data_IF_529227950664
#
_entry.id   IF_529227950664
#
_cell.length_a   1.000
_cell.length_b   1.000
_cell.length_c   1.000
_cell.angle_alpha   90.00
_cell.angle_beta   90.00
_cell.angle_gamma   90.00
#
_symmetry.space_group_name_H-M   'P 1'
#
loop_
_entity.id
_entity.type
_entity.pdbx_description
1 polymer ?
#
# COMPACT_ATOMS: atom_id res chain seq x y z
N UNK A 1 -39.19 -73.48 14.49
CA UNK A 1 -39.88 -72.37 14.73
C UNK A 1 -38.98 -71.39 15.06
N UNK A 2 -38.62 -70.37 13.74
CA UNK A 2 -37.83 -68.99 13.50
C UNK A 2 -37.95 -68.07 14.24
N UNK A 3 -37.89 -67.88 15.58
CA UNK A 3 -38.16 -66.34 16.02
C UNK A 3 -37.72 -65.00 15.82
N UNK A 4 -38.77 -64.42 15.12
CA UNK A 4 -39.10 -62.91 14.61
C UNK A 4 -38.70 -62.00 15.65
N UNK A 5 -38.19 -62.06 16.58
CA UNK A 5 -38.07 -60.90 17.80
C UNK A 5 -36.61 -60.17 17.28
N UNK A 6 -35.76 -60.75 17.09
CA UNK A 6 -34.46 -60.35 16.26
C UNK A 6 -34.05 -59.34 15.79
N UNK A 7 -35.17 -58.91 14.17
CA UNK A 7 -34.69 -58.34 13.39
C UNK A 7 -34.81 -56.92 13.44
N UNK A 8 -36.06 -56.73 14.78
CA UNK A 8 -36.59 -55.08 14.60
C UNK A 8 -35.56 -54.62 15.68
N UNK A 9 -34.37 -55.07 16.50
CA UNK A 9 -33.70 -54.40 17.29
C UNK A 9 -32.42 -53.74 16.25
N UNK A 10 -32.25 -54.42 15.01
CA UNK A 10 -31.15 -54.18 14.11
C UNK A 10 -31.22 -53.15 13.39
N UNK A 11 -32.97 -52.96 13.05
CA UNK A 11 -33.14 -51.85 12.30
C UNK A 11 -33.60 -50.68 12.89
N UNK A 12 -33.71 -50.49 13.83
CA UNK A 12 -33.23 -49.18 15.11
C UNK A 12 -32.48 -48.95 15.07
N UNK A 13 -31.41 -49.48 14.81
CA UNK A 13 -29.74 -49.19 15.74
C UNK A 13 -28.94 -48.40 14.65
N UNK A 14 -29.34 -49.30 13.31
CA UNK A 14 -28.59 -48.58 12.12
C UNK A 14 -29.65 -47.29 11.47
N UNK A 15 -31.01 -47.16 11.92
CA UNK A 15 -31.36 -45.40 11.98
C UNK A 15 -30.82 -44.60 12.54
N UNK A 16 -30.92 -44.91 14.06
CA UNK A 16 -30.08 -44.43 15.40
C UNK A 16 -28.92 -43.60 14.65
N UNK A 17 -27.74 -44.44 14.10
CA UNK A 17 -26.46 -44.16 13.83
C UNK A 17 -26.50 -43.28 12.30
N UNK A 18 -27.08 -43.52 11.43
CA UNK A 18 -27.41 -42.56 10.04
C UNK A 18 -27.50 -41.31 10.29
N UNK A 19 -28.64 -41.31 11.61
CA UNK A 19 -29.68 -40.12 11.50
C UNK A 19 -28.21 -39.04 13.09
N UNK A 20 -27.11 -39.63 13.43
CA UNK A 20 -26.11 -38.80 14.05
C UNK A 20 -25.49 -38.65 13.56
N UNK A 21 -24.82 -39.23 12.47
CA UNK A 21 -24.06 -39.17 11.37
C UNK A 21 -24.38 -38.10 10.70
N UNK A 22 -25.23 -38.32 9.64
CA UNK A 22 -25.98 -37.23 9.32
C UNK A 22 -26.48 -35.31 9.88
N UNK A 23 -26.83 -35.95 11.02
CA UNK A 23 -27.02 -34.52 11.87
C UNK A 23 -25.62 -33.79 11.92
N UNK A 24 -24.41 -35.03 12.26
CA UNK A 24 -23.42 -34.52 12.67
C UNK A 24 -22.56 -33.46 11.30
N UNK A 25 -22.97 -33.74 10.00
CA UNK A 25 -22.37 -34.02 8.97
C UNK A 25 -23.14 -32.67 8.38
N UNK A 26 -24.78 -32.35 8.75
CA UNK A 26 -25.20 -31.08 8.50
C UNK A 26 -25.19 -29.80 9.46
N UNK A 27 -24.78 -30.32 10.89
CA UNK A 27 -24.40 -29.38 12.05
C UNK A 27 -22.87 -28.60 11.48
N UNK A 28 -21.85 -29.99 11.28
CA UNK A 28 -21.01 -29.41 10.52
C UNK A 28 -20.28 -28.35 9.60
N UNK A 29 -21.80 -28.89 8.55
CA UNK A 29 -21.58 -27.73 7.03
C UNK A 29 -22.47 -26.27 7.76
N UNK A 30 -22.93 -26.20 8.81
CA UNK A 30 -23.80 -25.34 9.65
C UNK A 30 -22.41 -24.39 10.01
N UNK A 31 -21.84 -24.82 10.56
CA UNK A 31 -20.88 -24.05 11.48
C UNK A 31 -19.59 -23.50 10.47
N UNK A 32 -19.39 -24.03 9.52
CA UNK A 32 -18.46 -23.53 8.17
C UNK A 32 -19.03 -22.29 7.27
N UNK A 33 -20.36 -22.08 7.14
CA UNK A 33 -20.64 -20.69 6.77
C UNK A 33 -20.30 -19.47 7.02
N UNK A 34 -18.72 -19.59 7.40
CA UNK A 34 -18.26 -18.12 7.91
C UNK A 34 -18.84 -17.03 7.03
N UNK A 35 -19.22 -16.33 7.19
CA UNK A 35 -20.03 -15.24 6.71
C UNK A 35 -19.14 -14.66 5.82
N UNK A 36 -18.69 -14.65 4.45
CA UNK A 36 -17.76 -13.99 3.76
C UNK A 36 -17.56 -13.06 4.45
N UNK A 37 -16.11 -12.22 3.88
CA UNK A 37 -15.52 -11.39 4.94
C UNK A 37 -16.22 -9.89 4.04
N UNK A 38 -16.68 -9.15 4.65
CA UNK A 38 -17.48 -7.89 3.56
C UNK A 38 -16.17 -6.29 4.14
N UNK A 39 -15.15 -6.73 3.26
CA UNK A 39 -14.06 -5.77 3.38
C UNK A 39 -14.56 -4.46 2.35
N UNK A 40 -13.70 -3.30 3.10
CA UNK A 40 -13.83 -2.09 2.76
C UNK A 40 -12.68 -1.37 2.07
N UNK A 41 -11.98 -1.47 1.33
CA UNK A 41 -10.64 -0.21 0.66
C UNK A 41 -10.76 1.34 0.69
N UNK A 42 -10.96 1.68 1.52
CA UNK A 42 -10.81 3.27 1.73
C UNK A 42 -9.65 3.88 0.45
N UNK A 43 -8.31 3.57 0.04
CA UNK A 43 -7.45 3.74 -0.69
C UNK A 43 -6.78 2.92 -1.53
N UNK A 44 -6.25 3.54 -2.76
CA UNK A 44 -5.77 2.55 -3.89
C UNK A 44 -4.74 1.24 -3.52
N UNK A 45 -4.02 1.51 -2.30
CA UNK A 45 -3.14 1.17 -1.97
C UNK A 45 -3.56 -0.55 -1.48
N UNK A 46 -4.28 -0.25 -0.23
CA UNK A 46 -5.45 -1.24 0.07
C UNK A 46 -5.94 -2.21 -0.93
N UNK A 47 -6.10 -1.55 -1.73
CA UNK A 47 -7.13 -2.64 -2.96
C UNK A 47 -6.41 -3.30 -3.80
N UNK A 48 -5.26 -2.76 -3.68
CA UNK A 48 -4.02 -3.72 -4.05
C UNK A 48 -3.68 -4.75 -3.25
N UNK A 49 -3.22 -4.12 -2.16
CA UNK A 49 -2.67 -5.33 -1.42
C UNK A 49 -3.61 -6.54 -1.53
N UNK A 50 -5.45 -6.11 -0.90
CA UNK A 50 -6.57 -6.70 -0.93
C UNK A 50 -6.36 -7.76 -2.37
N UNK A 51 -6.40 -7.27 -3.60
CA UNK A 51 -6.19 -8.15 -4.40
C UNK A 51 -5.14 -9.27 -4.83
N UNK A 52 -3.60 -8.67 -4.14
CA UNK A 52 -2.53 -9.86 -3.82
C UNK A 52 -2.68 -10.98 -3.56
N UNK A 53 -4.10 -10.45 -2.08
CA UNK A 53 -3.97 -11.61 -0.90
C UNK A 53 -5.40 -12.32 -1.64
N UNK A 54 -5.95 -11.77 -2.64
CA UNK A 54 -7.36 -12.51 -3.08
C UNK A 54 -8.47 -12.20 -1.93
N UNK A 55 -8.44 -10.68 -1.43
CA UNK A 55 -9.94 -10.85 -0.86
C UNK A 55 -10.90 -10.20 -1.56
N UNK A 56 -12.26 -10.48 -0.90
CA UNK A 56 -13.04 -9.73 -1.38
C UNK A 56 -13.33 -8.50 -0.94
N UNK A 57 -14.00 -7.40 -1.74
CA UNK A 57 -14.70 -5.72 -1.28
C UNK A 57 -15.46 -5.95 -1.48
N UNK A 58 -16.25 -4.95 -0.32
CA UNK A 58 -17.45 -4.98 -1.25
C UNK A 58 -17.51 -3.34 -0.89
N UNK A 59 -16.43 -2.44 -1.14
CA UNK A 59 -16.36 -0.71 -1.11
C UNK A 59 -14.86 -0.67 -1.55
N UNK A 60 -14.92 0.02 -2.65
CA UNK A 60 -13.36 0.90 -3.07
C UNK A 60 -13.59 2.25 -3.25
N UNK A 61 -12.17 2.62 -3.14
CA UNK A 61 -12.11 4.20 -3.34
C UNK A 61 -12.27 4.67 -4.80
N UNK A 62 -12.85 6.11 -4.91
CA UNK A 62 -12.86 6.61 -6.54
C UNK A 62 -11.56 6.95 -6.51
N UNK A 63 -11.23 6.90 -7.47
CA UNK A 63 -9.67 7.23 -7.91
C UNK A 63 -9.25 7.28 -9.80
N UNK A 64 -8.67 7.56 -9.87
CA UNK A 64 -7.76 7.92 -11.52
C UNK A 64 -7.31 6.82 -11.29
N UNK A 65 -6.80 5.90 -11.19
CA UNK A 65 -6.13 4.71 -11.35
C UNK A 65 -7.20 3.61 -11.78
N UNK A 66 -6.48 2.94 -12.33
CA UNK A 66 -7.22 1.92 -13.43
C UNK A 66 -6.89 0.92 -11.96
N UNK A 67 -8.91 0.29 -11.81
CA UNK A 67 -9.03 -0.58 -10.62
C UNK A 67 -8.53 -2.26 -11.42
N UNK A 68 -8.22 -3.19 -10.20
CA UNK A 68 -8.08 -5.00 -10.63
C UNK A 68 -9.66 -5.14 -11.13
N UNK A 69 -9.80 -5.90 -12.32
CA UNK A 69 -10.75 -6.17 -12.70
C UNK A 69 -11.97 -6.90 -11.78
N UNK A 70 -11.33 -7.72 -10.87
CA UNK A 70 -12.63 -7.98 -10.02
C UNK A 70 -13.40 -7.05 -9.01
N UNK A 71 -12.87 -6.00 -8.80
CA UNK A 71 -13.17 -4.58 -8.29
C UNK A 71 -14.25 -3.50 -8.99
N UNK A 72 -13.96 -3.41 -10.29
CA UNK A 72 -14.45 -2.74 -11.30
C UNK A 72 -15.72 -2.31 -11.05
N UNK A 73 -16.86 -3.25 -10.48
CA UNK A 73 -17.54 -3.18 -10.49
C UNK A 73 -18.15 -2.96 -8.84
N UNK A 74 -17.44 -3.33 -7.70
CA UNK A 74 -17.50 -2.73 -6.40
C UNK A 74 -18.27 -1.36 -6.31
N UNK A 75 -18.82 -1.45 -5.55
CA UNK A 75 -19.42 0.40 -5.10
C UNK A 75 -18.24 1.13 -4.70
N UNK A 76 -18.50 2.23 -5.18
CA UNK A 76 -17.45 3.44 -5.26
C UNK A 76 -17.74 4.44 -3.45
N UNK A 77 -16.92 4.30 -2.51
CA UNK A 77 -16.90 4.90 -1.15
C UNK A 77 -16.83 6.32 -0.86
N UNK A 78 -16.20 7.09 -1.91
CA UNK A 78 -15.72 8.37 -2.19
C UNK A 78 -14.13 8.45 -2.25
N UNK A 79 -13.44 9.25 -2.13
CA UNK A 79 -12.39 9.60 -2.65
C UNK A 79 -11.60 9.09 -1.55
N UNK A 80 -10.16 9.00 -1.50
CA UNK A 80 -8.96 8.43 -0.51
C UNK A 80 -8.94 9.81 0.80
N UNK A 81 -8.93 11.44 0.04
CA UNK A 81 -9.04 12.37 1.05
C UNK A 81 -10.80 13.08 1.26
N UNK A 82 -11.69 12.28 0.88
CA UNK A 82 -12.75 12.38 1.23
C UNK A 82 -13.71 11.23 1.21
N UNK A 83 -13.30 9.84 1.90
CA UNK A 83 -14.27 8.99 2.18
C UNK A 83 -15.94 9.05 2.85
N UNK A 84 -17.09 9.17 1.94
CA UNK A 84 -18.30 8.58 2.33
C UNK A 84 -19.02 7.38 3.41
N UNK A 85 -18.61 8.60 4.64
CA UNK A 85 -18.79 6.96 5.71
C UNK A 85 -20.24 6.77 5.96
N UNK A 86 -20.80 7.65 4.83
CA UNK A 86 -22.70 6.86 4.95
C UNK A 86 -22.38 5.88 3.70
N UNK A 87 -21.89 5.91 3.17
CA UNK A 87 -22.29 5.04 2.02
C UNK A 87 -21.38 3.08 2.33
N UNK A 88 -20.17 3.91 3.00
CA UNK A 88 -19.34 2.53 3.86
C UNK A 88 -20.55 1.86 4.90
N UNK A 89 -21.01 2.99 5.83
CA UNK A 89 -22.24 1.73 6.73
C UNK A 89 -23.16 1.05 6.39
N UNK A 90 -24.08 1.83 5.40
CA UNK A 90 -24.55 1.24 3.93
C UNK A 90 -24.22 -0.26 3.54
N UNK A 91 -23.22 0.05 3.46
CA UNK A 91 -21.97 -1.62 2.91
C UNK A 91 -22.32 -2.65 4.32
N UNK A 92 -22.67 -2.58 5.23
CA UNK A 92 -22.57 -3.32 6.64
C UNK A 92 -21.31 -3.94 6.30
N UNK A 93 -19.85 -3.09 6.74
CA UNK A 93 -19.11 -3.75 6.30
C UNK A 93 -18.55 -4.75 7.81
N UNK A 94 -17.90 -6.32 7.79
CA UNK A 94 -17.25 -6.59 8.67
C UNK A 94 -15.33 -6.17 9.46
N UNK A 95 -15.10 -5.57 8.29
CA UNK A 95 -14.12 -4.35 8.02
C UNK A 95 -13.57 -3.45 6.78
N UNK A 96 -12.98 -2.27 7.53
CA UNK A 96 -12.88 -1.34 7.06
C UNK A 96 -11.03 -0.71 7.16
N UNK A 97 -10.46 -0.46 5.92
CA UNK A 97 -9.00 -0.49 5.91
C UNK A 97 -8.78 0.80 5.28
N UNK A 98 -8.17 1.63 5.94
CA UNK A 98 -7.72 2.65 5.45
C UNK A 98 -6.02 2.74 5.58
N UNK A 99 -5.52 4.32 5.27
CA UNK A 99 -3.85 4.06 5.95
C UNK A 99 -3.55 5.13 6.93
N UNK A 100 -2.79 4.91 7.58
CA UNK A 100 -2.17 5.73 8.96
C UNK A 100 -2.30 7.36 8.89
N UNK A 101 -1.28 7.65 7.62
CA UNK A 101 -1.38 8.92 7.57
C UNK A 101 -2.67 9.77 6.98
N UNK A 102 -4.10 8.91 6.80
CA UNK A 102 -5.25 9.66 7.41
C UNK A 102 -5.84 9.31 7.93
N UNK A 103 -5.20 9.14 9.58
CA UNK A 103 -6.06 8.02 10.48
C UNK A 103 -6.84 9.75 11.87
N UNK A 104 -5.38 11.18 11.70
CA UNK A 104 -5.73 12.05 12.33
C UNK A 104 -7.15 13.22 11.55
N UNK A 105 -7.14 12.61 10.10
CA UNK A 105 -8.17 13.36 9.34
C UNK A 105 -9.59 12.78 9.57
N UNK A 106 -9.75 11.38 9.51
CA UNK A 106 -10.53 10.58 9.28
C UNK A 106 -11.40 9.87 10.57
N UNK A 107 -10.42 9.58 11.47
CA UNK A 107 -10.44 9.01 12.49
C UNK A 107 -11.74 9.62 13.30
N UNK A 108 -11.79 10.67 13.95
CA UNK A 108 -12.92 10.85 14.53
C UNK A 108 -14.47 10.73 13.57
N UNK A 109 -14.55 10.98 12.12
CA UNK A 109 -15.75 11.20 11.19
C UNK A 109 -16.02 9.97 11.56
N UNK A 110 -15.56 8.83 11.78
CA UNK A 110 -15.19 7.27 11.05
C UNK A 110 -16.13 7.23 12.82
N UNK A 111 -15.33 7.24 13.77
CA UNK A 111 -15.85 7.06 15.19
C UNK A 111 -17.74 7.63 15.39
N UNK A 112 -17.80 8.76 14.74
CA UNK A 112 -19.01 9.63 15.22
C UNK A 112 -20.04 8.69 14.50
N UNK A 113 -20.26 7.88 13.42
CA UNK A 113 -20.60 7.11 12.70
C UNK A 113 -20.96 5.31 13.53
N UNK A 114 -20.54 5.16 13.97
CA UNK A 114 -19.91 3.46 15.36
C UNK A 114 -19.20 2.59 13.77
N UNK A 115 -18.17 3.20 12.99
CA UNK A 115 -17.26 2.54 12.12
C UNK A 115 -15.96 3.03 12.36
N UNK A 116 -15.57 1.94 13.07
CA UNK A 116 -13.87 1.45 13.11
C UNK A 116 -13.17 1.37 12.23
N UNK A 117 -12.13 1.98 11.65
CA UNK A 117 -11.50 1.60 10.47
C UNK A 117 -10.22 1.11 11.00
N UNK A 118 -9.67 -0.05 10.68
CA UNK A 118 -7.99 -0.41 10.54
C UNK A 118 -7.06 0.64 9.96
N UNK A 119 -6.36 1.20 10.43
CA UNK A 119 -5.65 2.47 9.68
C UNK A 119 -4.10 1.32 9.38
N UNK A 120 -3.82 0.90 8.47
CA UNK A 120 -2.40 0.07 8.35
C UNK A 120 -1.44 1.10 7.79
N UNK A 121 -0.41 0.42 9.10
CA UNK A 121 0.83 1.78 8.75
C UNK A 121 1.55 0.99 7.27
N UNK A 122 1.75 2.09 6.28
CA UNK A 122 2.07 1.82 4.89
C UNK A 122 3.25 2.52 4.66
N UNK A 123 4.25 3.10 5.76
CA UNK A 123 4.72 4.07 5.20
C UNK A 123 6.20 3.93 5.14
N UNK A 124 6.30 2.60 5.30
CA UNK A 124 7.65 1.94 5.04
C UNK A 124 7.70 0.71 4.46
N UNK A 125 8.29 -0.16 3.54
CA UNK A 125 8.22 -0.97 2.62
C UNK A 125 8.63 -2.18 3.82
N UNK A 126 9.29 -2.56 5.08
CA UNK A 126 8.92 -3.23 5.89
C UNK A 126 7.53 -3.45 6.26
N UNK A 127 6.65 -1.94 6.64
CA UNK A 127 5.51 -2.13 7.49
C UNK A 127 4.88 -2.53 6.73
N UNK A 128 4.73 -2.31 5.03
CA UNK A 128 4.14 -3.38 4.07
C UNK A 128 4.17 -5.27 3.79
N UNK A 129 5.35 -5.22 4.29
CA UNK A 129 5.54 -6.63 4.33
C UNK A 129 5.01 -7.28 5.65
N UNK A 130 4.92 -6.61 7.19
CA UNK A 130 4.46 -6.80 8.10
C UNK A 130 2.42 -6.71 8.07
N UNK A 131 2.02 -5.93 7.47
CA UNK A 131 0.81 -5.63 6.83
C UNK A 131 0.45 -6.99 6.38
N UNK A 132 1.22 -7.74 5.05
CA UNK A 132 0.87 -8.29 3.76
C UNK A 132 0.81 -9.72 4.81
N UNK A 133 1.88 -9.77 5.94
CA UNK A 133 1.71 -11.29 6.82
C UNK A 133 0.57 -11.33 7.73
N UNK A 134 0.09 -9.91 7.83
CA UNK A 134 -0.69 -9.89 8.99
C UNK A 134 -2.10 -9.83 8.77
N UNK A 135 -2.51 -9.17 7.53
CA UNK A 135 -3.56 -9.87 6.71
C UNK A 135 -3.55 -11.71 6.18
N UNK A 136 -2.48 -11.86 6.07
CA UNK A 136 -2.22 -12.79 4.87
C UNK A 136 -3.04 -13.72 6.14
N UNK A 137 -2.40 -14.04 7.57
CA UNK A 137 -2.85 -14.81 9.01
C UNK A 137 -4.15 -14.21 9.32
N UNK A 138 -5.13 -13.50 9.24
CA UNK A 138 -6.57 -12.97 9.46
C UNK A 138 -7.16 -13.25 8.72
N UNK A 139 -7.29 -13.85 7.07
CA UNK A 139 -8.11 -13.60 5.78
C UNK A 139 -7.79 -15.26 5.63
N UNK A 140 -7.02 -15.86 6.32
CA UNK A 140 -5.91 -17.21 5.91
C UNK A 140 -5.77 -17.62 4.42
N UNK A 141 -5.06 -16.75 4.21
CA UNK A 141 -3.94 -16.23 2.92
C UNK A 141 -2.63 -16.26 3.17
N UNK A 142 -2.25 -17.13 3.70
CA UNK A 142 -0.57 -17.03 4.33
C UNK A 142 0.69 -17.34 3.13
N UNK A 143 0.02 -18.34 2.59
CA UNK A 143 0.59 -18.21 0.91
C UNK A 143 0.66 -17.49 0.13
N UNK A 144 -0.08 -16.87 -0.04
CA UNK A 144 -0.16 -15.23 -0.94
C UNK A 144 0.64 -14.17 -0.77
N UNK A 145 0.32 -14.40 1.07
CA UNK A 145 1.04 -13.20 1.85
C UNK A 145 2.66 -13.64 1.50
N UNK A 146 3.17 -14.84 1.99
CA UNK A 146 4.32 -15.16 1.91
C UNK A 146 5.07 -14.99 0.04
N UNK A 147 4.35 -15.48 -0.58
CA UNK A 147 4.73 -14.96 -1.99
C UNK A 147 4.98 -13.65 -2.47
N UNK A 148 4.23 -12.27 -1.92
CA UNK A 148 4.31 -11.37 -2.22
C UNK A 148 5.16 -10.72 -1.25
N UNK A 149 5.78 -10.98 -0.03
CA UNK A 149 6.58 -10.61 1.14
C UNK A 149 8.37 -11.36 0.27
N UNK A 150 8.41 -12.82 -0.53
CA UNK A 150 9.62 -13.06 -1.26
C UNK A 150 10.10 -12.35 -2.24
N UNK A 151 8.78 -11.86 -2.88
CA UNK A 151 9.19 -10.75 -4.56
C UNK A 151 9.69 -9.86 -3.61
N UNK A 152 9.26 -8.72 -2.42
CA UNK A 152 9.92 -7.54 -2.38
C UNK A 152 11.06 -7.87 -1.53
N UNK A 153 11.86 -9.06 -0.91
CA UNK A 153 12.71 -9.51 -0.33
C UNK A 153 13.31 -9.17 -1.21
N UNK A 154 13.21 -9.89 -2.49
CA UNK A 154 14.29 -10.16 -3.78
C UNK A 154 14.44 -8.63 -4.37
N UNK A 155 13.54 -7.92 -4.54
CA UNK A 155 13.51 -6.73 -5.01
C UNK A 155 14.82 -5.85 -4.27
N UNK A 156 14.88 -5.81 -2.89
CA UNK A 156 15.41 -5.64 -1.79
C UNK A 156 17.10 -5.74 -2.05
N UNK A 157 16.86 -7.56 -2.47
CA UNK A 157 18.55 -8.04 -2.27
C UNK A 157 19.32 -7.12 -3.77
N UNK A 158 18.41 -7.21 -4.68
CA UNK A 158 18.43 -6.79 -6.22
C UNK A 158 19.46 -4.75 -5.93
N UNK A 159 18.06 -4.61 -5.75
CA UNK A 159 18.55 -3.10 -5.40
C UNK A 159 19.95 -3.18 -4.40
N UNK A 160 20.21 -3.76 -3.43
CA UNK A 160 21.45 -3.64 -2.17
C UNK A 160 22.60 -4.33 -3.28
N UNK A 161 22.57 -5.12 -4.13
CA UNK A 161 23.02 -5.38 -5.09
C UNK A 161 24.00 -4.49 -5.79
N UNK A 162 22.95 -3.54 -6.57
CA UNK A 162 23.51 -2.29 -7.38
C UNK A 162 23.72 -1.34 -6.69
N UNK A 163 23.93 -1.15 -5.24
CA UNK A 163 24.85 -0.09 -4.72
C UNK A 163 25.92 -0.58 -4.18
N UNK A 164 25.82 -2.15 -4.03
CA UNK A 164 27.31 -2.47 -3.66
C UNK A 164 28.73 -1.86 -4.16
N UNK A 165 29.61 -1.72 -3.12
CA UNK A 165 31.19 -1.23 -3.67
C UNK A 165 30.99 0.52 -3.82
N UNK A 166 30.11 1.32 -4.30
CA UNK A 166 29.59 2.38 -4.86
C UNK A 166 28.84 3.51 -3.54
N UNK A 167 29.94 4.73 -3.70
CA UNK A 167 29.41 5.72 -3.31
C UNK A 167 27.50 6.21 -2.72
N UNK A 168 27.33 6.41 -1.69
CA UNK A 168 26.27 6.92 -1.45
C UNK A 168 25.60 7.82 -2.07
N UNK A 169 24.72 8.25 -3.09
CA UNK A 169 24.65 9.45 -3.55
C UNK A 169 23.70 10.28 -2.66
N UNK A 170 23.50 11.39 -2.61
CA UNK A 170 22.65 12.42 -1.19
C UNK A 170 21.70 12.97 -2.33
N UNK A 171 20.36 12.71 -1.98
CA UNK A 171 18.75 12.69 -2.18
C UNK A 171 17.91 13.26 -2.10
N UNK A 172 17.47 14.40 -2.53
CA UNK A 172 16.40 14.90 -2.26
C UNK A 172 15.07 14.51 -2.39
N UNK A 173 14.25 14.49 -1.73
CA UNK A 173 12.72 13.70 -2.57
C UNK A 173 11.42 15.11 -1.85
N UNK A 174 11.00 15.31 -2.81
CA UNK A 174 10.06 16.60 -2.85
C UNK A 174 8.79 15.76 -3.01
N UNK A 175 7.29 16.37 -2.78
CA UNK A 175 6.24 15.96 -2.57
C UNK A 175 5.29 17.19 -3.22
N UNK A 176 5.22 16.97 -3.76
CA UNK A 176 3.95 17.92 -4.98
C UNK A 176 2.82 18.09 -4.42
N UNK A 177 2.25 18.74 -4.18
CA UNK A 177 0.52 18.92 -3.59
C UNK A 177 0.14 20.06 -4.96
N UNK A 178 -1.24 19.52 -5.26
CA UNK A 178 -2.60 20.37 -5.61
C UNK A 178 -2.70 21.53 -5.60
N UNK A 179 -2.26 22.46 -6.19
CA UNK A 179 -2.29 23.95 -5.70
C UNK A 179 -1.61 24.74 -4.92
N UNK A 180 -0.97 23.77 -4.09
CA UNK A 180 0.27 24.05 -3.19
C UNK A 180 1.85 24.05 -3.65
N UNK A 181 2.92 24.79 -2.59
CA UNK A 181 3.78 24.84 -2.74
C UNK A 181 4.41 22.80 -2.41
N UNK A 182 5.26 22.08 -2.43
CA UNK A 182 5.65 20.73 -2.46
C UNK A 182 6.45 21.02 -0.98
N UNK A 183 6.42 19.87 -0.83
CA UNK A 183 6.94 19.30 0.35
C UNK A 183 8.34 18.86 0.96
N UNK A 184 9.27 18.77 1.74
CA UNK A 184 10.05 17.65 1.63
C UNK A 184 10.00 16.43 2.56
N UNK A 185 9.87 15.20 1.81
CA UNK A 185 10.21 14.18 2.49
C UNK A 185 11.45 14.08 2.82
N UNK A 186 11.05 12.85 4.16
CA UNK A 186 11.96 12.49 5.18
C UNK A 186 12.34 11.28 5.08
N UNK A 187 13.38 10.23 5.59
CA UNK A 187 13.97 9.11 5.69
C UNK A 187 12.70 8.63 6.43
N UNK A 188 11.93 9.07 7.09
CA UNK A 188 10.67 8.67 7.53
C UNK A 188 9.47 8.22 6.62
N UNK A 189 9.51 8.89 5.51
CA UNK A 189 8.24 8.54 4.50
C UNK A 189 8.76 7.80 3.73
N UNK A 190 7.60 7.20 2.88
CA UNK A 190 7.85 5.90 1.75
C UNK A 190 8.99 6.16 0.98
N UNK A 191 8.71 7.16 0.45
CA UNK A 191 10.04 7.60 -1.10
C UNK A 191 10.97 7.42 -0.21
N UNK A 192 11.42 7.98 1.32
CA UNK A 192 12.48 8.23 1.87
C UNK A 192 13.25 6.64 2.24
N UNK A 193 12.46 5.78 2.68
CA UNK A 193 12.69 4.44 3.07
C UNK A 193 13.19 3.72 1.62
N UNK A 194 12.43 4.10 0.38
CA UNK A 194 12.63 3.56 -0.88
C UNK A 194 14.14 3.78 -1.70
N UNK A 195 14.14 5.06 -0.74
CA UNK A 195 15.84 6.01 -1.17
C UNK A 195 16.96 4.94 -0.57
N UNK A 196 16.98 4.86 0.66
CA UNK A 196 17.28 4.24 1.42
C UNK A 196 18.02 2.50 1.24
N UNK A 197 16.62 2.16 0.97
CA UNK A 197 16.99 0.60 0.38
C UNK A 197 17.54 0.69 -0.43
N UNK A 198 17.62 1.42 -1.90
CA UNK A 198 17.97 1.94 -3.10
C UNK A 198 19.89 1.70 -2.76
N UNK A 199 20.15 2.30 -1.37
CA UNK A 199 21.38 2.57 -1.35
C UNK A 199 21.96 4.18 -1.26
N UNK A 200 21.00 4.56 -1.32
CA UNK A 200 21.24 6.21 -1.32
C UNK A 200 21.01 7.34 0.23
N UNK A 201 20.95 8.23 0.47
CA UNK A 201 21.19 8.84 1.44
C UNK A 201 20.21 10.24 1.39
N UNK A 202 19.22 9.81 2.40
CA UNK A 202 18.04 10.96 1.92
C UNK A 202 18.69 12.59 2.71
N UNK A 203 19.13 13.64 2.22
CA UNK A 203 19.42 14.27 2.49
C UNK A 203 18.53 15.39 3.62
N UNK A 204 17.52 15.46 4.02
CA UNK A 204 16.39 15.47 4.84
C UNK A 204 16.31 14.07 6.29
N UNK A 205 16.43 14.12 6.97
CA UNK A 205 15.90 13.19 8.13
C UNK A 205 15.24 14.31 9.91
N UNK A 206 14.29 13.17 9.56
CA UNK A 206 13.63 13.70 10.70
C UNK A 206 13.70 11.60 11.63
N UNK A 207 13.15 12.42 13.25
CA UNK A 207 12.82 11.16 14.47
C UNK A 207 11.23 10.68 13.94
N UNK A 208 10.42 12.33 13.63
CA UNK A 208 9.10 11.78 13.39
C UNK A 208 8.58 12.21 12.30
N UNK A 209 8.68 13.49 11.96
CA UNK A 209 8.27 13.70 10.48
C UNK A 209 8.30 12.89 9.54
N UNK A 210 7.26 12.75 8.20
CA UNK A 210 7.59 12.14 7.13
C UNK A 210 7.86 13.35 6.44
N UNK A 211 7.02 14.00 6.50
CA UNK A 211 7.06 15.59 5.72
C UNK A 211 7.49 16.90 6.56
N UNK A 212 8.46 17.89 5.84
CA UNK A 212 8.67 18.98 6.11
C UNK A 212 8.25 19.97 5.22
N UNK A 213 8.30 21.19 5.83
CA UNK A 213 7.87 22.12 5.20
C UNK A 213 9.49 22.69 4.46
N UNK A 214 9.16 23.08 2.84
CA UNK A 214 10.63 23.19 2.29
C UNK A 214 11.04 24.61 3.16
N UNK A 215 12.95 24.50 2.92
CA UNK A 215 13.64 25.89 3.16
C UNK A 215 14.64 25.84 2.09
N UNK A 216 14.62 27.08 1.18
CA UNK A 216 15.80 26.98 0.05
C UNK A 216 16.83 27.26 0.49
N UNK A 217 17.34 27.79 1.45
CA UNK A 217 18.43 27.44 2.03
C UNK A 217 18.97 26.13 2.22
N UNK A 218 18.48 25.57 3.32
CA UNK A 218 18.70 24.45 3.57
C UNK A 218 18.56 23.34 2.47
N UNK A 219 17.98 23.62 1.55
CA UNK A 219 18.20 22.82 0.43
C UNK A 219 19.34 23.03 -0.79
N UNK A 220 19.74 24.08 -0.27
CA UNK A 220 20.86 24.57 -1.24
C UNK A 220 22.10 23.85 -0.45
N UNK A 221 22.32 24.21 0.46
CA UNK A 221 23.34 23.96 1.54
C UNK A 221 23.78 22.15 1.06
N UNK A 222 22.43 21.37 1.03
CA UNK A 222 22.84 19.99 0.99
C UNK A 222 23.34 19.57 -0.39
N UNK A 223 23.33 20.67 -1.56
CA UNK A 223 23.56 20.33 -2.63
C UNK A 223 23.44 18.79 -3.31
N UNK A 224 21.91 18.18 -3.14
CA UNK A 224 21.58 17.27 -3.64
C UNK A 224 21.80 16.65 -5.15
N UNK A 225 22.43 15.20 -5.82
CA UNK A 225 23.31 15.01 -6.25
C UNK A 225 21.80 14.48 -7.05
N UNK A 226 20.39 13.71 -6.48
CA UNK A 226 19.81 12.86 -7.23
C UNK A 226 18.55 13.97 -6.71
N UNK A 227 17.42 14.16 -7.02
CA UNK A 227 16.06 15.14 -7.11
C UNK A 227 15.20 13.56 -7.55
N UNK A 228 14.52 13.70 -6.26
CA UNK A 228 12.94 12.59 -6.65
C UNK A 228 11.53 13.77 -6.52
N UNK A 229 11.17 13.68 -7.50
CA UNK A 229 9.61 14.50 -7.28
C UNK A 229 8.18 13.66 -7.54
N UNK A 230 7.91 13.70 -6.20
CA UNK A 230 6.56 12.76 -6.00
C UNK A 230 5.45 13.79 -6.45
N UNK A 231 4.81 13.23 -7.65
CA UNK A 231 4.02 13.93 -7.91
C UNK A 231 2.10 13.50 -7.16
N UNK A 232 2.06 13.68 -6.30
CA UNK A 232 0.96 13.36 -5.41
C UNK A 232 -0.14 13.75 -5.81
N UNK A 233 -1.37 12.85 -5.81
CA UNK A 233 -2.47 13.74 -6.46
C UNK A 233 -2.56 14.48 -7.61
N UNK A 234 -3.11 14.23 -8.44
CA UNK A 234 -3.37 14.75 -9.88
C UNK A 234 -1.68 15.67 -10.30
N UNK A 235 -1.45 13.78 -11.13
CA UNK A 235 0.46 13.95 -11.35
C UNK A 235 0.59 15.35 -12.37
N UNK A 236 -0.46 15.35 -13.35
CA UNK A 236 -0.29 16.55 -14.61
C UNK A 236 -0.49 17.94 -14.24
N UNK A 237 -1.21 18.12 -12.93
CA UNK A 237 -1.16 19.60 -12.61
C UNK A 237 0.51 19.46 -11.90
N UNK A 238 0.71 18.86 -10.74
CA UNK A 238 2.08 18.56 -10.47
C UNK A 238 3.20 18.78 -10.54
N UNK A 239 3.01 17.78 -12.11
CA UNK A 239 4.36 18.20 -13.11
C UNK A 239 4.37 19.56 -13.26
N UNK A 240 3.56 20.04 -13.81
CA UNK A 240 3.53 21.66 -14.26
C UNK A 240 3.98 22.36 -12.85
N UNK A 241 3.49 22.35 -12.00
CA UNK A 241 4.42 22.67 -10.91
C UNK A 241 5.50 23.01 -10.75
N UNK A 242 6.03 22.21 -10.33
CA UNK A 242 7.30 21.46 -10.18
C UNK A 242 8.22 21.95 -11.45
N UNK A 243 7.75 21.63 -12.73
CA UNK A 243 8.36 22.46 -14.12
C UNK A 243 8.76 23.90 -13.88
N UNK A 244 7.26 24.75 -13.16
CA UNK A 244 7.83 26.30 -13.35
C UNK A 244 8.16 26.68 -12.08
N UNK A 245 8.33 26.24 -10.45
CA UNK A 245 9.43 26.32 -9.49
C UNK A 245 10.90 25.83 -10.32
N UNK A 246 11.15 24.83 -10.91
CA UNK A 246 12.31 24.46 -11.10
C UNK A 246 12.82 25.66 -12.20
N UNK A 247 11.94 26.31 -13.14
CA UNK A 247 12.18 27.30 -14.25
C UNK A 247 12.31 28.36 -13.13
N UNK A 248 11.55 29.27 -12.16
CA UNK A 248 11.55 30.33 -12.10
C UNK A 248 12.58 30.69 -10.55
N UNK A 249 12.98 29.63 -9.59
CA UNK A 249 13.53 29.51 -8.20
C UNK A 249 14.81 28.91 -8.95
N UNK A 250 15.83 30.46 -9.24
CA UNK A 250 17.38 30.03 -9.32
C UNK A 250 17.55 29.08 -8.47
N UNK A 251 17.64 29.02 -7.21
CA UNK A 251 18.17 28.01 -6.88
C UNK A 251 18.33 26.89 -7.29
N UNK A 252 17.58 26.26 -7.35
CA UNK A 252 17.38 24.76 -8.37
C UNK A 252 18.17 24.37 -9.39
N UNK A 253 19.00 25.46 -9.98
CA UNK A 253 19.83 25.35 -11.26
C UNK A 253 21.14 25.25 -10.66
N UNK A 254 21.99 25.43 -9.40
CA UNK A 254 22.68 25.68 -8.66
C UNK A 254 22.76 23.96 -8.01
N UNK A 255 21.92 23.17 -8.02
CA UNK A 255 22.25 21.99 -7.09
C UNK A 255 22.70 21.28 -8.37
N UNK A 256 23.86 20.39 -7.75
CA UNK A 256 24.16 19.13 -8.28
C UNK A 256 23.58 18.08 -9.25
N UNK A 257 21.86 18.03 -8.57
CA UNK A 257 21.42 17.24 -9.65
C UNK A 257 21.32 17.50 -10.62
N UNK A 258 20.45 18.84 -10.94
CA UNK A 258 19.75 19.78 -11.85
C UNK A 258 20.94 19.72 -12.96
N UNK A 259 22.25 20.38 -12.76
CA UNK A 259 23.61 20.10 -13.58
C UNK A 259 23.57 19.28 -13.98
N UNK A 260 23.13 17.89 -13.65
CA UNK A 260 23.98 16.51 -14.26
C UNK A 260 22.62 15.98 -14.89
N UNK A 261 20.97 16.66 -14.58
CA UNK A 261 20.00 15.69 -15.30
C UNK A 261 19.67 14.67 -14.72
N UNK A 262 19.63 14.92 -13.25
CA UNK A 262 19.53 13.65 -12.22
C UNK A 262 17.79 14.02 -11.41
N UNK A 263 17.16 14.51 -11.98
CA UNK A 263 15.65 15.35 -11.32
C UNK A 263 14.84 14.31 -11.92
N UNK A 264 14.05 13.37 -11.30
CA UNK A 264 12.82 11.89 -11.76
C UNK A 264 12.00 12.46 -11.20
N UNK A 265 10.87 12.37 -11.69
CA UNK A 265 9.31 12.30 -11.58
C UNK A 265 9.12 11.04 -10.98
N UNK A 266 8.41 10.85 -10.04
CA UNK A 266 7.49 9.73 -9.10
C UNK A 266 6.31 9.54 -9.55
N UNK A 267 5.95 8.78 -10.61
CA UNK A 267 4.62 8.96 -11.45
C UNK A 267 3.15 8.07 -10.56
N UNK A 268 2.42 7.93 -10.36
CA UNK A 268 1.86 7.04 -10.15
C UNK A 268 1.05 6.17 -11.24
N UNK A 269 0.49 4.67 -11.02
CA UNK A 269 0.70 3.97 -9.68
C UNK A 269 1.70 2.94 -9.30
N UNK A 270 3.32 3.74 -9.64
CA UNK A 270 4.20 2.83 -8.89
C UNK A 270 4.96 3.46 -7.82
N UNK A 271 4.72 4.74 -7.88
CA UNK A 271 4.69 5.71 -6.56
C UNK A 271 3.66 6.22 -6.04
N UNK A 272 3.72 6.43 -5.16
CA UNK A 272 2.44 7.31 -3.96
C UNK A 272 3.44 7.55 -2.60
N UNK A 273 2.47 8.71 -1.67
CA UNK A 273 2.82 8.79 -0.91
C UNK A 273 2.87 7.51 0.46
N UNK A 274 2.47 6.47 -0.03
CA UNK A 274 2.43 5.31 0.87
C UNK A 274 2.75 3.76 -0.04
N UNK A 275 3.46 3.36 0.92
CA UNK A 275 3.82 1.70 0.09
C UNK A 275 2.50 0.97 -0.09
N UNK A 276 2.83 0.66 -1.30
CA UNK A 276 1.95 0.06 -2.28
C UNK A 276 2.45 -1.52 -3.17
N UNK A 277 1.32 -2.12 -3.70
CA UNK A 277 1.91 -3.50 -4.47
C UNK A 277 3.15 -3.13 -5.44
N UNK A 278 3.30 -2.25 -6.38
CA UNK A 278 4.72 -1.66 -6.80
C UNK A 278 5.44 -1.19 -6.43
N UNK A 279 5.95 -2.11 -5.05
CA UNK A 279 7.33 -1.26 -4.63
C UNK A 279 8.10 -2.16 -5.10
N UNK A 280 8.24 -3.46 -5.75
CA UNK A 280 9.15 -4.36 -6.32
C UNK A 280 9.30 -3.33 -7.46
N UNK A 281 8.83 -2.56 -8.57
CA UNK A 281 8.99 -1.62 -9.62
C UNK A 281 9.38 -0.47 -9.39
N UNK A 282 9.32 -0.02 -7.60
CA UNK A 282 9.64 1.36 -7.53
C UNK A 282 11.02 1.53 -7.28
N UNK A 283 10.98 0.35 -6.59
CA UNK A 283 12.60 0.21 -5.53
C UNK A 283 13.86 -0.43 -6.77
N UNK A 284 13.09 -1.00 -8.16
CA UNK A 284 13.85 -1.45 -9.22
C UNK A 284 14.44 0.04 -9.83
N UNK A 285 13.52 0.83 -10.51
CA UNK A 285 13.34 2.47 -10.56
C UNK A 285 14.30 3.43 -10.19
N UNK A 286 14.03 3.39 -8.79
CA UNK A 286 15.04 4.43 -7.87
C UNK A 286 16.50 3.60 -7.67
N UNK A 287 16.94 2.54 -7.81
CA UNK A 287 17.87 2.07 -7.38
C UNK A 287 18.71 1.48 -9.01
N UNK A 288 17.98 1.93 -10.12
CA UNK A 288 18.86 2.42 -11.31
C UNK A 288 19.22 4.28 -11.40
N UNK A 289 18.00 4.98 -10.95
CA UNK A 289 18.62 6.66 -10.88
C UNK A 289 19.42 6.67 -10.09
N UNK A 290 19.67 5.69 -8.97
CA UNK A 290 20.83 6.32 -8.23
C UNK A 290 21.76 5.46 -8.54
N UNK A 291 22.12 4.75 -9.12
CA UNK A 291 23.32 3.94 -9.64
C UNK A 291 23.19 3.39 -11.36
N UNK A 292 22.88 4.33 -12.11
CA UNK A 292 23.14 4.08 -13.35
C UNK A 292 24.00 3.30 -14.21
N UNK A 293 23.20 2.24 -14.92
CA UNK A 293 24.99 1.47 -15.84
C UNK A 293 25.41 2.08 -16.94
N UNK A 294 26.54 2.61 -16.70
CA UNK A 294 27.34 3.25 -18.20
C UNK A 294 26.93 2.78 -19.74
N UNK A 295 26.22 3.94 -19.85
CA UNK A 295 25.81 3.14 -21.65
C UNK A 295 24.25 3.04 -21.74
N UNK A 296 23.69 3.15 -20.39
CA UNK A 296 22.13 3.10 -20.95
C UNK A 296 21.69 4.48 -20.42
N UNK A 297 21.25 5.26 -21.93
CA UNK A 297 20.46 6.63 -21.68
C UNK A 297 19.03 5.74 -21.26
N UNK A 298 18.60 6.44 -20.24
CA UNK A 298 17.70 6.95 -19.63
C UNK A 298 16.63 7.64 -20.31
#
# INVERSE_FOLDING_TARGET
>A
MKNPRKVGLWSLTVLLILGIIGGGFAWQRQQHQQKQPRIVATTFAVVQIANKLNLPLVGVPTTANTLPQRYQHVAKVGSPMNPSVEKITALKPTAVYSVTTLSDQFGKAFKAQHVTPHFLNLTSVAHLEQTLTQLGKQYHRQSAAAKQVKHIQAAKKLAKKRAQQRPAPRVLVLMGLPGANYMVATNRSYVGDLVRLAGGTNVFTSRKQEYMQPNDEAIQKTNPQVILRLEHAMPKMVTKQFDQEFKDNQMWSKTAAVRHHRVYDLQEPIFDATANMRVTTALDQVSHWLYPTKGVKV
#
